data_IF_883252460588
#
_entry.id   IF_883252460588
#
_cell.length_a   1.000
_cell.length_b   1.000
_cell.length_c   1.000
_cell.angle_alpha   90.00
_cell.angle_beta   90.00
_cell.angle_gamma   90.00
#
_symmetry.space_group_name_H-M   'P 1'
#
loop_
_entity.id
_entity.type
_entity.pdbx_description
1 polymer ?
#
# COMPACT_ATOMS: atom_id res chain seq x y z
N UNK A 1 58.70 -0.16 50.14
CA UNK A 1 57.18 -0.69 49.65
C UNK A 1 56.01 0.18 48.71
N UNK A 2 55.90 -0.43 47.54
CA UNK A 2 55.38 0.49 46.54
C UNK A 2 53.91 0.05 46.39
N UNK A 3 52.80 0.39 47.10
CA UNK A 3 51.14 -0.29 46.37
C UNK A 3 50.92 0.30 44.99
N UNK A 4 50.89 -0.87 44.16
CA UNK A 4 50.04 -0.91 43.04
C UNK A 4 48.90 -0.38 43.09
N UNK A 5 47.95 0.17 42.21
CA UNK A 5 46.54 0.60 42.43
C UNK A 5 46.27 0.26 40.92
N UNK A 6 45.32 -0.47 40.89
CA UNK A 6 44.87 -1.44 39.84
C UNK A 6 43.54 -0.91 39.93
N UNK A 7 43.09 0.44 38.84
CA UNK A 7 42.19 0.67 38.23
C UNK A 7 41.20 0.17 37.54
N UNK A 8 40.69 -0.71 37.85
CA UNK A 8 39.40 -1.80 37.29
C UNK A 8 38.77 -0.49 35.95
N UNK A 9 38.66 -0.01 35.08
CA UNK A 9 37.68 0.58 34.27
C UNK A 9 36.28 -0.33 33.84
N UNK A 10 35.43 -0.65 34.75
CA UNK A 10 34.14 -1.42 34.17
C UNK A 10 33.11 -0.41 33.17
N UNK A 11 33.70 -0.62 31.99
CA UNK A 11 32.64 -0.62 30.87
C UNK A 11 31.38 -0.78 31.26
N UNK A 12 30.65 -0.04 31.40
CA UNK A 12 29.20 -0.06 31.12
C UNK A 12 28.82 0.28 30.37
N UNK A 13 28.56 -0.62 29.39
CA UNK A 13 27.68 -0.79 28.12
C UNK A 13 26.20 -0.88 28.41
N UNK A 14 25.98 0.81 28.80
CA UNK A 14 24.20 0.71 28.61
C UNK A 14 23.88 0.14 27.55
N UNK A 15 22.85 -1.00 27.56
CA UNK A 15 22.07 -1.20 26.38
C UNK A 15 20.83 -0.79 26.51
N UNK A 16 21.21 0.65 25.49
CA UNK A 16 19.62 1.22 25.27
C UNK A 16 18.73 0.36 24.50
N UNK A 17 17.41 -0.31 25.95
CA UNK A 17 16.62 -0.97 25.87
C UNK A 17 15.11 0.54 24.61
N UNK A 18 15.77 0.41 22.89
CA UNK A 18 14.52 1.47 22.40
C UNK A 18 13.87 0.48 22.44
N UNK A 19 12.83 0.83 23.51
CA UNK A 19 11.65 0.41 23.62
C UNK A 19 10.77 0.75 22.27
N UNK A 20 9.89 -0.19 21.47
CA UNK A 20 9.21 0.46 20.19
C UNK A 20 8.46 2.04 20.66
N UNK A 21 9.20 2.66 20.84
CA UNK A 21 8.29 3.87 21.62
C UNK A 21 7.85 5.23 19.90
N UNK A 22 6.84 5.61 20.30
CA UNK A 22 6.45 7.00 19.69
C UNK A 22 7.26 7.40 18.24
N UNK A 23 7.27 6.56 17.41
CA UNK A 23 7.81 7.39 16.08
C UNK A 23 7.21 8.29 15.53
N UNK A 24 7.84 9.26 16.12
CA UNK A 24 7.04 10.96 15.65
C UNK A 24 7.10 10.70 14.38
N UNK A 25 5.76 11.50 13.68
CA UNK A 25 5.06 11.63 12.23
C UNK A 25 6.23 12.64 11.75
N UNK A 26 6.57 12.73 10.41
CA UNK A 26 6.97 13.80 9.38
C UNK A 26 6.28 15.32 9.61
N UNK A 27 4.94 14.69 10.02
CA UNK A 27 3.97 16.17 10.08
C UNK A 27 2.64 15.78 11.07
N UNK A 28 2.40 16.72 11.72
CA UNK A 28 1.55 16.90 12.35
C UNK A 28 -0.19 16.56 11.35
N UNK A 29 -1.27 16.21 12.05
CA UNK A 29 -2.17 15.88 11.24
C UNK A 29 -2.71 17.52 10.30
N UNK A 30 -2.86 18.66 11.44
CA UNK A 30 -3.09 19.93 10.71
C UNK A 30 -2.24 20.36 10.06
N UNK A 31 -0.79 20.01 9.82
CA UNK A 31 -0.14 19.84 8.74
C UNK A 31 -0.46 19.64 7.13
N UNK A 32 -0.89 18.42 7.44
CA UNK A 32 -1.28 17.45 6.38
C UNK A 32 -2.59 17.84 5.63
N UNK A 33 -2.77 17.72 4.21
CA UNK A 33 -3.64 18.06 3.28
C UNK A 33 -5.25 17.02 3.74
N UNK A 34 -6.07 18.18 3.53
CA UNK A 34 -7.08 17.43 4.34
C UNK A 34 -8.42 16.96 3.70
N UNK A 35 -8.34 15.05 3.81
CA UNK A 35 -8.66 14.78 2.19
C UNK A 35 -9.92 15.19 1.89
N UNK A 36 -10.97 15.33 3.02
CA UNK A 36 -12.70 15.89 2.84
C UNK A 36 -13.00 16.88 1.93
N UNK A 37 -12.09 17.93 2.01
CA UNK A 37 -11.91 18.94 1.29
C UNK A 37 -11.48 18.40 -0.31
N UNK A 38 -10.76 17.63 -0.51
CA UNK A 38 -9.99 16.91 -1.63
C UNK A 38 -10.72 15.61 -2.84
N UNK A 39 -10.81 14.93 -1.91
CA UNK A 39 -11.66 13.62 -2.38
C UNK A 39 -12.46 13.95 -2.74
N UNK A 40 -13.46 13.62 -4.26
CA UNK A 40 -15.13 13.33 -4.53
C UNK A 40 -15.87 12.45 -3.33
N UNK A 41 -17.01 12.85 -2.90
CA UNK A 41 -17.47 12.05 -1.83
C UNK A 41 -18.12 10.66 -2.69
N UNK A 42 -18.01 9.54 -1.33
CA UNK A 42 -18.35 8.07 -2.17
C UNK A 42 -19.74 8.50 -2.67
N UNK A 43 -19.86 7.27 -3.58
CA UNK A 43 -21.21 7.36 -4.24
C UNK A 43 -22.02 6.55 -3.28
N UNK A 44 -23.23 7.53 -3.95
CA UNK A 44 -24.48 7.06 -3.13
C UNK A 44 -25.04 5.68 -3.42
N UNK A 45 -25.77 5.29 -2.26
CA UNK A 45 -26.41 3.78 -2.82
C UNK A 45 -27.28 3.61 -3.31
N UNK A 46 -28.09 4.89 -4.16
CA UNK A 46 -29.16 5.14 -5.02
C UNK A 46 -28.50 5.49 -6.51
N UNK A 47 -27.17 5.74 -7.02
CA UNK A 47 -26.89 6.62 -7.48
C UNK A 47 -26.47 5.21 -8.77
N UNK A 48 -26.16 5.52 -10.14
CA UNK A 48 -25.65 4.34 -10.97
C UNK A 48 -24.08 4.13 -10.76
N UNK A 49 -22.76 5.24 -10.29
CA UNK A 49 -21.92 5.10 -9.53
C UNK A 49 -21.70 3.62 -8.39
N UNK A 50 -22.62 3.35 -7.69
CA UNK A 50 -22.88 2.85 -7.13
C UNK A 50 -22.99 0.98 -7.23
N UNK A 51 -23.69 0.67 -8.59
CA UNK A 51 -23.34 -0.25 -9.61
C UNK A 51 -22.96 -0.70 -9.36
N UNK A 52 -21.04 -0.36 -9.91
CA UNK A 52 -20.06 -0.50 -10.06
C UNK A 52 -19.61 -1.73 -8.60
N UNK A 53 -19.90 -0.86 -7.47
CA UNK A 53 -19.23 -1.11 -6.23
C UNK A 53 -19.75 -2.59 -6.02
N UNK A 54 -21.59 -2.79 -6.23
CA UNK A 54 -22.05 -4.11 -6.07
C UNK A 54 -21.68 -5.08 -7.00
N UNK A 55 -21.30 -4.83 -8.14
CA UNK A 55 -20.61 -5.93 -9.15
C UNK A 55 -18.74 -5.81 -8.65
N UNK A 56 -18.36 -5.45 -8.28
CA UNK A 56 -17.17 -5.79 -7.61
C UNK A 56 -17.31 -6.10 -6.01
N UNK A 57 -18.06 -6.29 -5.15
CA UNK A 57 -18.58 -7.12 -4.37
C UNK A 57 -18.95 -8.49 -4.37
N UNK A 58 -19.68 -8.74 -5.64
CA UNK A 58 -19.53 -9.69 -6.46
C UNK A 58 -18.55 -10.62 -6.78
N UNK A 59 -18.09 -10.18 -7.54
CA UNK A 59 -16.40 -10.23 -7.78
C UNK A 59 -15.67 -10.83 -6.55
N UNK A 60 -15.73 -9.64 -5.49
CA UNK A 60 -14.92 -10.04 -4.41
C UNK A 60 -15.21 -11.77 -4.22
N UNK A 61 -17.06 -11.87 -3.69
CA UNK A 61 -17.07 -13.25 -3.79
C UNK A 61 -16.81 -14.13 -4.46
N UNK A 62 -16.79 -14.29 -5.56
CA UNK A 62 -15.96 -15.37 -6.43
C UNK A 62 -14.90 -15.59 -6.17
N UNK A 63 -13.97 -14.64 -6.08
CA UNK A 63 -12.24 -14.62 -5.90
C UNK A 63 -12.21 -15.46 -4.45
N UNK A 64 -13.09 -15.82 -3.28
CA UNK A 64 -12.91 -16.51 -1.85
C UNK A 64 -13.17 -17.77 -2.60
N UNK A 65 -13.66 -18.28 -3.79
CA UNK A 65 -12.86 -19.46 -3.92
C UNK A 65 -11.91 -19.71 -4.44
N UNK A 66 -11.17 -19.70 -4.78
CA UNK A 66 -9.69 -19.91 -4.89
C UNK A 66 -8.82 -19.79 -3.59
N UNK A 67 -8.79 -20.72 -2.76
CA UNK A 67 -8.06 -20.87 -1.11
C UNK A 67 -7.05 -19.90 -1.36
N UNK A 68 -6.28 -19.91 -2.01
CA UNK A 68 -4.73 -19.15 -2.18
C UNK A 68 -5.06 -17.39 -2.46
N UNK A 69 -5.97 -17.20 -2.90
CA UNK A 69 -6.45 -15.93 -3.14
C UNK A 69 -7.03 -15.31 -1.81
N UNK A 70 -8.20 -16.35 -1.22
CA UNK A 70 -8.64 -15.99 0.10
C UNK A 70 -7.68 -15.70 1.39
N UNK A 71 -6.30 -16.75 1.40
CA UNK A 71 -5.61 -17.01 1.89
C UNK A 71 -4.96 -15.80 2.04
N UNK A 72 -4.81 -15.49 1.00
CA UNK A 72 -3.84 -14.01 0.81
C UNK A 72 -4.85 -12.92 1.02
N UNK A 73 -5.69 -13.30 1.09
CA UNK A 73 -6.73 -11.45 1.14
C UNK A 73 -6.90 -11.87 3.23
N UNK A 74 -6.91 -12.59 3.50
CA UNK A 74 -6.58 -12.79 5.27
C UNK A 74 -5.72 -12.39 6.07
N UNK A 75 -4.51 -12.87 5.00
CA UNK A 75 -3.19 -12.62 5.73
C UNK A 75 -3.24 -10.66 5.19
N UNK A 76 -3.50 -10.16 4.57
CA UNK A 76 -3.45 -8.92 4.42
C UNK A 76 -4.46 -8.13 5.23
N UNK A 77 -5.27 -8.26 5.40
CA UNK A 77 -6.21 -7.65 6.84
C UNK A 77 -5.72 -7.51 7.80
N UNK A 78 -4.29 -8.33 8.75
CA UNK A 78 -3.62 -7.96 9.47
C UNK A 78 -2.94 -6.15 9.46
N UNK A 79 -2.73 -5.71 10.66
CA UNK A 79 -2.99 -4.09 10.85
C UNK A 79 -2.29 -4.01 11.80
N UNK A 80 -1.96 -4.73 13.10
CA UNK A 80 -1.58 -4.17 14.20
C UNK A 80 -0.08 -4.90 14.27
N UNK A 81 0.51 -6.10 13.52
CA UNK A 81 1.70 -6.85 13.71
C UNK A 81 2.32 -6.18 12.14
N UNK A 82 3.32 -4.91 12.41
CA UNK A 82 3.87 -4.29 11.10
C UNK A 82 4.64 -5.30 10.23
N UNK A 83 5.21 -6.42 10.93
CA UNK A 83 6.06 -6.94 10.38
C UNK A 83 5.72 -8.05 9.65
N UNK A 84 4.25 -8.06 10.23
CA UNK A 84 3.59 -9.78 9.11
C UNK A 84 2.80 -8.53 7.83
N UNK A 85 2.56 -7.05 8.10
CA UNK A 85 2.24 -6.34 7.38
C UNK A 85 3.12 -5.91 6.07
N UNK A 86 4.42 -6.01 6.71
CA UNK A 86 5.48 -5.58 5.69
C UNK A 86 5.65 -6.50 5.12
N UNK A 87 5.46 -8.15 5.58
CA UNK A 87 6.30 -9.31 4.75
C UNK A 87 5.27 -9.70 3.98
N UNK A 88 4.24 -8.90 3.81
CA UNK A 88 3.10 -9.07 2.38
C UNK A 88 3.96 -8.83 1.26
N UNK A 89 5.02 -7.68 1.19
CA UNK A 89 5.69 -6.97 0.20
C UNK A 89 7.03 -7.71 0.01
N UNK A 90 7.50 -9.00 1.19
CA UNK A 90 8.79 -9.64 0.78
C UNK A 90 9.13 -9.90 -0.32
N UNK A 91 8.56 -10.60 -1.02
CA UNK A 91 8.36 -11.30 -2.27
C UNK A 91 8.68 -9.92 -3.43
N UNK A 92 7.74 -9.44 -3.60
CA UNK A 92 7.59 -8.15 -4.89
C UNK A 92 9.22 -7.22 -3.86
N UNK A 93 9.55 -6.45 -3.05
CA UNK A 93 10.43 -5.84 -2.85
C UNK A 93 11.80 -6.62 -2.55
N UNK A 94 11.93 -7.85 -2.67
CA UNK A 94 13.35 -8.76 -2.87
C UNK A 94 13.71 -8.75 -1.42
N UNK A 95 13.58 -7.96 -0.28
CA UNK A 95 14.47 -7.77 1.24
C UNK A 95 12.73 -8.58 2.34
N UNK A 96 13.32 -8.93 3.50
CA UNK A 96 12.57 -9.05 4.65
C UNK A 96 12.65 -7.31 5.01
N UNK A 97 11.36 -6.92 5.73
CA UNK A 97 11.41 -5.84 6.50
C UNK A 97 11.32 -5.80 7.81
N UNK A 98 12.12 -5.60 8.69
CA UNK A 98 12.08 -6.18 10.26
C UNK A 98 12.87 -5.07 11.14
N UNK A 99 12.64 -4.52 12.25
CA UNK A 99 12.84 -3.74 12.86
C UNK A 99 14.30 -3.82 13.30
N UNK A 100 14.85 -4.79 13.46
CA UNK A 100 15.87 -5.06 13.77
C UNK A 100 17.39 -5.42 12.08
N UNK A 101 16.43 -5.91 10.97
CA UNK A 101 16.97 -6.95 10.18
C UNK A 101 17.26 -5.31 9.23
N UNK A 102 16.35 -4.41 8.94
CA UNK A 102 16.16 -3.42 8.12
C UNK A 102 15.60 -2.26 9.28
N UNK A 103 16.56 -1.66 9.75
CA UNK A 103 16.33 -0.08 10.46
C UNK A 103 15.77 1.00 10.03
N UNK A 104 16.69 1.28 8.88
CA UNK A 104 16.48 2.49 8.76
C UNK A 104 15.15 2.81 7.62
N UNK A 105 14.82 1.26 6.72
CA UNK A 105 13.77 1.00 6.29
C UNK A 105 12.58 1.15 7.00
N UNK A 106 12.36 0.43 7.81
CA UNK A 106 11.78 0.08 9.33
C UNK A 106 10.96 1.36 9.92
N UNK A 107 12.31 2.10 10.16
CA UNK A 107 12.23 3.52 10.40
C UNK A 107 11.41 4.68 9.31
N UNK A 108 11.81 4.30 8.10
CA UNK A 108 10.62 4.97 7.08
C UNK A 108 9.59 4.60 6.89
N UNK A 109 9.11 3.45 7.34
CA UNK A 109 7.61 2.80 6.72
C UNK A 109 6.67 3.69 8.24
N UNK A 110 7.49 3.66 9.15
CA UNK A 110 6.44 3.81 10.58
C UNK A 110 6.65 4.96 10.89
N UNK A 111 7.44 5.89 10.32
CA UNK A 111 7.45 7.34 10.62
C UNK A 111 5.99 7.99 9.05
N UNK A 112 6.45 7.12 8.37
CA UNK A 112 5.88 7.89 7.20
C UNK A 112 3.92 7.23 7.43
N UNK A 113 4.05 5.82 7.67
CA UNK A 113 2.47 5.44 8.08
C UNK A 113 1.49 6.22 9.75
N UNK A 114 2.75 6.72 10.42
CA UNK A 114 1.97 7.49 11.16
C UNK A 114 1.88 8.76 10.80
N UNK A 115 2.11 8.84 9.57
CA UNK A 115 2.08 10.79 9.23
C UNK A 115 0.76 10.66 8.82
N UNK A 116 0.60 9.56 7.62
CA UNK A 116 -0.38 9.45 6.61
C UNK A 116 -1.44 8.59 7.24
N UNK A 117 -1.62 7.70 7.55
CA UNK A 117 -3.09 6.92 8.63
C UNK A 117 -3.93 7.83 8.75
N UNK A 118 -3.42 8.89 9.93
CA UNK A 118 -4.25 9.86 10.20
C UNK A 118 -4.94 10.24 9.55
N UNK A 119 -5.14 10.52 8.50
CA UNK A 119 -5.23 11.60 7.14
C UNK A 119 -6.77 11.18 7.02
N UNK A 120 -7.16 9.65 7.14
CA UNK A 120 -8.67 9.24 6.56
C UNK A 120 -9.33 9.38 7.90
N UNK A 121 -8.79 9.92 9.15
CA UNK A 121 -10.39 9.92 10.17
C UNK A 121 -11.28 10.63 9.98
N UNK A 122 -10.86 11.74 9.62
CA UNK A 122 -12.08 13.16 9.53
C UNK A 122 -12.94 12.53 8.02
N UNK A 123 -12.51 11.99 7.23
CA UNK A 123 -13.18 11.96 6.13
C UNK A 123 -14.02 10.32 6.49
N UNK A 124 -13.72 9.64 6.99
CA UNK A 124 -14.55 8.48 7.61
C UNK A 124 -15.49 8.77 8.61
N UNK A 125 -14.92 9.58 9.23
CA UNK A 125 -16.49 10.03 10.69
C UNK A 125 -17.42 10.48 9.88
N UNK A 126 -16.85 11.66 9.06
CA UNK A 126 -17.71 12.63 8.09
C UNK A 126 -19.04 11.76 7.39
N UNK A 127 -19.11 10.62 6.47
CA UNK A 127 -19.57 10.29 5.66
C UNK A 127 -19.93 8.69 6.76
N UNK A 128 -19.27 8.08 7.30
CA UNK A 128 -19.94 6.69 8.24
C UNK A 128 -20.50 6.08 7.18
N UNK A 129 -19.82 5.75 5.85
CA UNK A 129 -20.28 5.09 5.18
C UNK A 129 -20.55 3.57 5.74
N UNK A 130 -21.60 2.85 5.31
CA UNK A 130 -22.19 1.75 5.88
C UNK A 130 -21.33 0.44 4.72
N UNK A 131 -20.53 -0.83 5.55
CA UNK A 131 -19.45 -1.36 4.83
C UNK A 131 -20.80 -2.58 3.91
N UNK A 132 -19.90 -3.17 3.14
CA UNK A 132 -20.33 -4.13 1.79
C UNK A 132 -21.26 -5.13 3.11
N UNK A 133 -20.47 -6.13 3.78
CA UNK A 133 -20.82 -7.20 4.64
C UNK A 133 -22.49 -6.38 5.44
N UNK A 134 -21.92 -5.42 6.16
CA UNK A 134 -23.10 -4.73 7.21
C UNK A 134 -24.56 -4.60 6.04
N UNK A 135 -24.20 -3.93 4.91
CA UNK A 135 -25.18 -3.82 3.62
C UNK A 135 -26.12 -4.89 3.23
N UNK A 136 -25.26 -5.55 2.90
CA UNK A 136 -26.02 -7.10 2.50
C UNK A 136 -26.24 -8.33 3.58
N UNK A 137 -26.16 -7.70 5.20
CA UNK A 137 -25.92 -8.75 5.83
C UNK A 137 -25.49 -10.15 5.60
N UNK A 138 -24.09 -9.81 5.44
CA UNK A 138 -23.15 -11.26 4.79
C UNK A 138 -22.17 -11.17 6.13
N UNK A 139 -21.64 -12.37 6.07
CA UNK A 139 -20.69 -12.40 7.53
C UNK A 139 -18.87 -12.10 6.06
N UNK A 140 -17.80 -11.74 6.77
CA UNK A 140 -16.81 -11.75 6.36
C UNK A 140 -15.83 -12.82 6.48
N UNK A 141 -14.72 -13.30 6.16
CA UNK A 141 -13.99 -14.47 6.09
C UNK A 141 -12.54 -14.28 6.73
N UNK A 142 -12.37 -12.97 7.56
CA UNK A 142 -11.75 -12.82 8.03
C UNK A 142 -12.46 -12.34 10.30
N UNK A 143 -11.13 -11.92 11.07
CA UNK A 143 -12.03 -12.44 11.91
C UNK A 143 -12.17 -10.98 12.39
N UNK A 144 -11.87 -9.62 11.62
CA UNK A 144 -11.90 -8.06 11.94
C UNK A 144 -13.46 -7.80 12.00
N UNK A 145 -14.43 -8.59 11.73
CA UNK A 145 -15.75 -7.97 11.51
C UNK A 145 -16.50 -7.80 12.14
N UNK A 146 -16.25 -7.70 14.00
CA UNK A 146 -17.17 -7.29 14.80
C UNK A 146 -16.09 -6.02 15.25
N UNK A 147 -14.86 -5.59 14.92
CA UNK A 147 -14.01 -4.14 14.84
C UNK A 147 -14.63 -3.59 14.16
N UNK A 148 -14.83 -4.20 12.57
CA UNK A 148 -15.57 -2.76 12.00
C UNK A 148 -16.67 -2.66 11.33
N UNK A 149 -17.55 -3.40 12.53
CA UNK A 149 -19.45 -3.14 12.18
C UNK A 149 -19.47 -1.92 13.03
N UNK A 150 -20.30 -0.77 12.39
CA UNK A 150 -20.80 0.46 12.52
C UNK A 150 -19.68 1.54 11.84
N UNK A 151 -18.34 1.04 11.93
CA UNK A 151 -17.11 1.84 11.50
C UNK A 151 -17.43 2.59 9.61
N UNK A 152 -17.34 3.36 9.79
CA UNK A 152 -17.15 4.38 8.17
C UNK A 152 -16.27 3.09 7.03
N UNK A 153 -17.15 2.84 5.95
CA UNK A 153 -15.87 1.99 5.35
C UNK A 153 -14.96 3.42 4.28
N UNK A 154 -15.43 4.71 4.11
CA UNK A 154 -14.70 5.38 3.28
C UNK A 154 -13.91 6.25 4.29
N UNK A 155 -12.75 6.93 3.04
CA UNK A 155 -11.91 5.57 2.50
C UNK A 155 -11.52 4.51 3.42
N UNK A 156 -10.93 3.23 2.51
CA UNK A 156 -10.03 2.04 3.73
C UNK A 156 -8.95 2.12 3.71
N UNK A 157 -8.57 2.31 5.20
CA UNK A 157 -7.15 2.29 5.89
C UNK A 157 -6.65 1.67 5.33
N UNK A 158 -6.53 0.14 5.45
CA UNK A 158 -6.12 -0.64 4.85
C UNK A 158 -5.26 -0.45 3.24
N UNK A 159 -6.57 -0.11 2.86
CA UNK A 159 -5.89 0.64 0.96
C UNK A 159 -5.48 1.68 0.93
N UNK A 160 -4.94 2.82 1.94
CA UNK A 160 -4.34 3.60 2.10
C UNK A 160 -3.22 3.26 2.91
N UNK A 161 -3.12 2.48 3.41
CA UNK A 161 -1.46 1.83 4.35
C UNK A 161 -1.02 0.81 2.88
N UNK A 162 -1.80 0.24 2.20
CA UNK A 162 -0.83 -0.84 1.60
C UNK A 162 -0.32 0.04 0.48
N UNK A 163 -1.00 1.17 -0.18
CA UNK A 163 -0.75 1.54 -1.26
C UNK A 163 0.64 3.11 -1.12
N UNK A 164 0.39 3.37 0.20
CA UNK A 164 1.68 4.20 0.72
C UNK A 164 2.73 3.41 0.94
N UNK A 165 2.53 2.18 1.42
CA UNK A 165 3.91 1.11 1.29
C UNK A 165 4.38 1.28 0.10
N UNK A 166 3.46 0.34 -0.81
CA UNK A 166 4.22 0.15 -2.22
C UNK A 166 5.08 1.45 -2.98
N UNK A 167 4.63 2.65 -2.77
CA UNK A 167 5.36 4.21 -3.03
C UNK A 167 5.91 4.36 -2.40
N UNK A 168 6.46 3.89 -0.91
CA UNK A 168 7.40 3.95 -0.51
C UNK A 168 8.72 2.58 -1.23
N UNK A 169 8.21 1.70 -1.25
CA UNK A 169 8.97 0.43 -1.30
C UNK A 169 9.83 0.90 -2.77
N UNK A 170 8.85 1.22 -3.60
CA UNK A 170 8.97 1.79 -5.18
C UNK A 170 10.41 2.92 -5.80
N UNK A 171 9.78 3.69 -4.76
CA UNK A 171 10.92 4.57 -4.08
C UNK A 171 12.31 4.29 -3.81
N UNK A 172 12.07 3.23 -3.03
CA UNK A 172 13.45 2.60 -2.44
C UNK A 172 14.09 2.16 -3.45
N UNK A 173 13.29 0.68 -4.13
CA UNK A 173 13.92 0.20 -5.34
C UNK A 173 12.99 0.02 -6.37
N UNK A 174 13.27 1.38 -7.20
CA UNK A 174 12.80 1.27 -8.88
C UNK A 174 12.70 0.44 -9.80
N UNK A 175 13.59 -0.76 -9.59
CA UNK A 175 13.71 -1.93 -10.50
C UNK A 175 12.59 -2.76 -10.61
N UNK A 176 12.31 -2.70 -9.29
CA UNK A 176 11.13 -3.62 -8.72
C UNK A 176 9.44 -3.03 -8.48
N UNK A 177 9.81 -1.71 -9.29
CA UNK A 177 8.30 -1.09 -8.93
C UNK A 177 7.07 -1.73 -9.85
N UNK A 178 7.20 -2.27 -10.65
CA UNK A 178 6.41 -3.74 -11.65
C UNK A 178 5.86 -4.43 -10.35
N UNK A 179 6.94 -5.08 -9.99
CA UNK A 179 6.43 -6.10 -8.37
C UNK A 179 5.47 -5.66 -7.70
N UNK A 180 6.36 -4.37 -6.99
CA UNK A 180 5.58 -3.78 -5.53
C UNK A 180 3.83 -3.30 -6.00
N UNK A 181 3.90 -2.70 -7.04
CA UNK A 181 2.69 -1.94 -7.12
C UNK A 181 1.75 -3.19 -7.85
N UNK A 182 1.79 -4.21 -8.50
CA UNK A 182 1.33 -5.49 -8.58
C UNK A 182 0.76 -5.86 -7.38
N UNK A 183 2.06 -6.00 -6.24
CA UNK A 183 1.31 -6.45 -4.95
C UNK A 183 0.36 -5.61 -4.43
N UNK A 184 0.77 -4.44 -4.41
CA UNK A 184 -0.10 -3.41 -3.84
C UNK A 184 -1.51 -3.30 -4.51
N UNK A 185 -1.81 -3.33 -5.50
CA UNK A 185 -2.75 -3.81 -6.29
C UNK A 185 -3.52 -5.08 -5.52
N UNK A 186 -3.19 -6.08 -5.21
CA UNK A 186 -3.91 -7.41 -5.13
C UNK A 186 -4.25 -7.16 -3.18
N UNK A 187 -3.11 -6.44 -2.54
CA UNK A 187 -3.39 -5.90 -0.99
C UNK A 187 -4.86 -5.03 -1.07
N UNK A 188 -4.79 -4.20 -2.27
CA UNK A 188 -5.94 -3.56 -2.00
C UNK A 188 -7.59 -4.19 -2.36
N UNK A 189 -7.43 -4.72 -3.30
CA UNK A 189 -8.34 -5.87 -3.65
C UNK A 189 -8.76 -6.61 -2.47
N UNK A 190 -7.86 -7.54 -1.71
CA UNK A 190 -7.92 -8.14 -0.48
C UNK A 190 -9.01 -7.63 0.34
N UNK A 191 -9.44 -6.23 0.29
CA UNK A 191 -10.47 -5.51 1.26
C UNK A 191 -11.93 -5.29 0.58
N UNK A 192 -12.13 -5.81 -0.88
CA UNK A 192 -13.05 -6.28 -1.55
C UNK A 192 -13.46 -7.47 -1.47
N UNK A 193 -12.46 -8.14 -1.49
CA UNK A 193 -12.63 -10.21 -1.52
C UNK A 193 -13.10 -9.88 0.04
N UNK A 194 -12.60 -9.39 0.78
CA UNK A 194 -13.32 -9.97 2.53
C UNK A 194 -14.58 -8.80 2.39
N UNK A 195 -14.75 -8.29 1.84
CA UNK A 195 -16.20 -7.69 1.74
C UNK A 195 -16.21 -6.39 2.97
N UNK A 196 -14.99 -6.06 3.33
CA UNK A 196 -14.45 -4.82 4.22
C UNK A 196 -14.79 -3.58 3.75
N UNK A 197 -14.49 -3.57 2.72
CA UNK A 197 -14.85 -2.04 1.54
C UNK A 197 -15.63 -2.27 0.44
N UNK A 198 -16.16 -1.35 -0.69
CA UNK A 198 -16.53 -0.85 -1.39
C UNK A 198 -14.83 -0.56 -2.60
N UNK A 199 -15.52 -1.02 -3.88
CA UNK A 199 -14.49 -1.04 -4.75
C UNK A 199 -14.01 0.72 -4.67
N UNK A 200 -14.95 1.72 -4.72
CA UNK A 200 -15.18 3.29 -4.71
C UNK A 200 -14.16 3.64 -3.32
N UNK A 201 -14.48 2.93 -2.43
CA UNK A 201 -13.31 3.13 -0.84
C UNK A 201 -12.23 2.67 -1.26
N UNK A 202 -11.60 2.12 -1.98
CA UNK A 202 -10.30 1.22 -2.11
C UNK A 202 -10.00 2.05 -3.00
N UNK A 203 -10.22 2.75 -4.18
CA UNK A 203 -9.63 3.66 -5.12
C UNK A 203 -9.47 4.99 -4.60
N UNK A 204 -10.88 5.31 -4.03
CA UNK A 204 -10.42 7.16 -3.22
C UNK A 204 -8.93 6.95 -1.78
N UNK A 205 -8.56 5.63 -1.53
CA UNK A 205 -7.71 5.19 -0.28
C UNK A 205 -5.82 5.57 -1.59
N UNK A 206 -6.28 5.13 -2.10
CA UNK A 206 -5.06 4.96 -3.52
C UNK A 206 -5.05 6.17 -3.48
N UNK A 207 -5.54 7.36 -4.08
CA UNK A 207 -6.05 8.53 -4.22
C UNK A 207 -4.93 8.99 -3.13
N UNK A 208 -6.10 9.49 -1.76
CA UNK A 208 -5.20 9.64 -0.48
C UNK A 208 -4.00 9.24 -0.07
N UNK A 209 -3.40 7.91 -0.58
CA UNK A 209 -2.14 7.20 -0.10
C UNK A 209 -1.02 8.49 -1.26
N UNK A 210 -1.64 9.09 -2.41
CA UNK A 210 -0.81 9.59 -3.38
C UNK A 210 -0.73 11.14 -2.53
N UNK A 211 -1.56 11.14 -2.02
CA UNK A 211 -1.83 13.13 -1.25
C UNK A 211 -0.98 13.04 -0.68
N UNK A 212 -0.81 11.81 0.55
CA UNK A 212 -0.35 12.08 1.48
C UNK A 212 1.52 11.52 0.94
N UNK A 213 1.62 11.06 0.42
CA UNK A 213 3.14 10.82 -0.15
C UNK A 213 3.78 11.75 -1.10
N UNK A 214 2.91 12.90 -1.77
CA UNK A 214 3.26 13.70 -2.41
C UNK A 214 3.75 15.23 -1.21
N UNK A 215 2.81 15.14 -0.07
CA UNK A 215 3.15 15.58 1.12
C UNK A 215 4.36 15.64 1.72
N UNK A 216 4.66 14.07 2.05
CA UNK A 216 5.74 13.91 2.66
C UNK A 216 7.15 14.23 1.94
N UNK A 217 7.19 14.25 0.82
CA UNK A 217 8.25 14.88 -0.86
C UNK A 217 8.49 16.36 0.07
N UNK A 218 8.17 16.77 0.86
CA UNK A 218 8.15 18.60 1.00
C UNK A 218 9.18 17.96 2.48
N UNK A 219 8.91 17.11 3.12
CA UNK A 219 9.55 16.84 4.38
C UNK A 219 11.32 16.91 3.90
N UNK A 220 12.16 17.70 4.47
CA UNK A 220 13.45 17.52 4.69
C UNK A 220 14.23 15.99 5.86
N UNK A 221 13.54 15.55 6.33
CA UNK A 221 13.41 14.44 7.43
C UNK A 221 13.19 13.41 6.60
N UNK A 222 12.00 13.59 6.21
CA UNK A 222 11.74 12.38 5.11
C UNK A 222 12.71 12.10 3.80
N UNK A 223 13.15 13.30 3.25
CA UNK A 223 14.53 12.92 2.34
C UNK A 223 15.74 12.36 2.31
N UNK A 224 15.60 12.86 3.81
CA UNK A 224 16.95 11.98 4.52
C UNK A 224 16.51 10.92 5.24
N UNK A 225 15.65 9.88 5.40
CA UNK A 225 15.34 9.18 5.95
C UNK A 225 15.34 8.07 4.69
N UNK A 226 14.80 8.64 3.66
CA UNK A 226 14.41 8.19 2.43
C UNK A 226 16.22 8.01 1.81
N UNK A 227 16.91 8.59 1.77
CA UNK A 227 18.56 8.08 1.36
C UNK A 227 18.94 7.19 2.16
N UNK A 228 19.21 7.07 3.48
CA UNK A 228 19.69 5.96 4.47
C UNK A 228 18.92 4.73 3.90
N UNK A 229 17.51 4.48 4.20
CA UNK A 229 16.55 3.47 3.34
C UNK A 229 16.97 2.87 2.13
N UNK A 230 17.20 3.46 1.19
CA UNK A 230 18.07 3.45 -0.09
C UNK A 230 19.29 2.79 -0.12
N UNK A 231 20.38 3.01 0.94
CA UNK A 231 21.41 3.22 1.02
C UNK A 231 21.54 1.57 2.01
N UNK A 232 20.75 1.16 2.54
CA UNK A 232 20.62 0.26 3.77
C UNK A 232 19.74 -1.14 2.49
N UNK A 233 19.22 -0.56 1.96
CA UNK A 233 18.53 -1.70 0.82
C UNK A 233 19.79 -2.08 -0.78
N UNK A 234 20.49 -1.28 -0.57
CA UNK A 234 21.55 -1.21 -1.87
C UNK A 234 22.78 -2.64 -1.26
N UNK A 235 22.86 -1.77 0.03
CA UNK A 235 23.75 -2.67 1.18
C UNK A 235 23.70 -4.58 1.15
N UNK A 236 22.40 -4.68 1.63
CA UNK A 236 21.02 -6.03 1.99
C UNK A 236 21.47 -6.60 0.72
N UNK A 237 21.14 -5.95 -0.54
CA UNK A 237 20.82 -6.68 -1.93
C UNK A 237 22.03 -6.83 -2.97
N UNK A 238 23.38 -6.29 -2.26
CA UNK A 238 24.45 -6.25 -3.12
C UNK A 238 24.61 -5.36 -4.23
N UNK A 239 23.47 -4.63 -4.26
CA UNK A 239 23.19 -3.51 -5.59
C UNK A 239 24.69 -2.44 -5.08
N UNK A 240 25.03 -2.48 -6.11
CA UNK A 240 26.17 -1.16 -6.02
C UNK A 240 25.22 -0.01 -6.62
N UNK A 241 25.44 1.23 -5.89
CA UNK A 241 24.89 2.32 -6.17
C UNK A 241 25.54 3.41 -7.48
N UNK A 242 25.38 2.60 -8.34
CA UNK A 242 25.48 2.85 -9.86
C UNK A 242 24.05 3.44 -10.31
N UNK A 243 23.81 3.90 -10.75
CA UNK A 243 22.63 4.24 -11.45
C UNK A 243 22.62 3.24 -12.87
N UNK A 244 22.92 2.34 -12.49
CA UNK A 244 22.15 1.38 -13.96
C UNK A 244 20.64 2.09 -14.21
N UNK A 245 21.33 2.55 -15.89
CA UNK A 245 19.67 3.08 -16.49
C UNK A 245 19.32 1.74 -16.75
N UNK A 246 17.50 2.21 -16.21
CA UNK A 246 16.61 1.01 -16.28
C UNK A 246 16.70 0.58 -17.61
N UNK A 247 16.67 -0.69 -17.97
CA UNK A 247 16.62 -1.10 -19.44
C UNK A 247 15.57 -1.64 -19.18
N UNK A 248 14.92 -0.26 -19.96
CA UNK A 248 12.99 -0.84 -20.59
C UNK A 248 12.98 -1.65 -21.19
N UNK A 249 13.00 -2.85 -20.27
CA UNK A 249 12.40 -4.15 -20.69
C UNK A 249 10.89 -3.39 -21.79
N UNK A 250 11.25 -3.63 -23.29
CA UNK A 250 10.14 -3.66 -24.12
C UNK A 250 9.36 -4.52 -24.19
N UNK A 251 8.04 -4.68 -23.35
CA UNK A 251 7.02 -5.50 -23.26
C UNK A 251 7.11 -5.87 -25.31
N UNK A 252 7.29 -6.78 -25.43
CA UNK A 252 6.61 -7.28 -27.16
C UNK A 252 5.36 -6.96 -27.08
N UNK A 253 5.12 -5.89 -27.16
CA UNK A 253 3.65 -5.19 -27.64
C UNK A 253 3.12 -5.84 -28.97
N UNK A 254 2.53 -6.91 -28.65
CA UNK A 254 2.13 -8.32 -30.08
C UNK A 254 0.82 -8.23 -29.75
N UNK A 255 0.33 -7.43 -28.97
CA UNK A 255 -1.53 -7.57 -28.78
C UNK A 255 -2.08 -6.20 -29.18
N UNK A 256 -2.68 -6.21 -30.55
CA UNK A 256 -3.68 -5.53 -30.69
C UNK A 256 -4.71 -5.31 -29.72
N UNK A 257 -5.37 -4.27 -29.35
CA UNK A 257 -6.80 -4.39 -28.59
C UNK A 257 -8.12 -3.53 -29.62
N UNK A 258 -8.77 -3.66 -29.63
CA UNK A 258 -10.52 -3.44 -29.61
C UNK A 258 -10.93 -1.71 -29.06
N UNK A 259 -11.49 -0.55 -29.78
CA UNK A 259 -11.72 0.52 -28.58
C UNK A 259 -12.38 -0.09 -27.60
N UNK A 260 -12.80 -0.85 -27.37
CA UNK A 260 -12.95 -1.28 -25.89
C UNK A 260 -12.42 -1.54 -24.64
N UNK A 261 -10.76 -1.98 -25.05
CA UNK A 261 -9.83 -2.53 -24.56
C UNK A 261 -9.61 -3.93 -24.52
N UNK A 262 -10.35 -4.78 -25.06
CA UNK A 262 -10.38 -6.28 -25.31
C UNK A 262 -9.46 -6.42 -26.55
N UNK A 263 -8.78 -7.70 -26.02
CA UNK A 263 -7.88 -8.03 -27.31
C UNK A 263 -8.23 -8.26 -28.07
N UNK A 264 -7.69 -7.63 -29.64
CA UNK A 264 -7.93 -8.36 -30.76
C UNK A 264 -7.50 -9.57 -31.12
N UNK A 265 -8.53 -10.26 -31.84
CA UNK A 265 -8.13 -11.81 -32.49
C UNK A 265 -8.44 -11.52 -34.26
N UNK A 266 -7.49 -12.27 -34.60
CA UNK A 266 -7.61 -12.28 -36.15
C UNK A 266 -9.21 -12.09 -36.81
N UNK A 267 -9.94 -12.65 -36.24
CA UNK A 267 -11.15 -12.32 -36.56
C UNK A 267 -12.30 -11.09 -35.95
N UNK A 268 -11.60 -10.39 -35.44
CA UNK A 268 -11.98 -8.68 -34.76
C UNK A 268 -12.08 -7.96 -36.00
N UNK A 269 -13.37 -7.08 -36.38
CA UNK A 269 -13.72 -6.22 -37.12
C UNK A 269 -14.01 -5.09 -36.36
N UNK A 270 -14.04 -4.14 -37.00
CA UNK A 270 -13.76 -2.33 -36.51
C UNK A 270 -12.59 -2.03 -36.23
N UNK A 271 -12.67 -1.24 -35.30
CA UNK A 271 -11.14 -0.09 -35.02
C UNK A 271 -10.36 -1.17 -33.72
N UNK A 272 -9.40 -1.24 -34.28
CA UNK A 272 -8.25 -2.10 -34.02
C UNK A 272 -6.79 -0.92 -33.41
N UNK A 273 -6.43 -1.23 -32.38
CA UNK A 273 -5.27 -0.31 -31.92
C UNK A 273 -4.12 -1.12 -31.59
N UNK A 274 -2.70 -1.10 -32.26
CA UNK A 274 -1.95 -1.89 -32.68
C UNK A 274 -0.94 -0.84 -32.16
N UNK A 275 0.28 -0.36 -31.53
CA UNK A 275 1.22 0.40 -31.29
C UNK A 275 1.24 1.71 -32.16
N UNK A 276 0.07 2.51 -31.70
CA UNK A 276 -0.37 3.81 -31.54
C UNK A 276 -0.66 3.62 -33.47
N UNK A 277 -0.98 3.09 -33.81
CA UNK A 277 -1.72 2.88 -35.09
C UNK A 277 -3.13 2.47 -34.67
N UNK A 278 -4.13 3.27 -35.35
CA UNK A 278 -5.71 2.93 -35.65
C UNK A 278 -5.41 2.50 -36.61
N UNK A 279 -6.32 0.97 -37.03
CA UNK A 279 -6.83 0.41 -38.15
C UNK A 279 -8.09 0.12 -38.00
N UNK A 280 -8.86 0.06 -39.12
CA UNK A 280 -10.19 -0.29 -39.68
C UNK A 280 -9.94 -1.60 -40.17
N UNK A 281 -10.57 -2.60 -39.60
CA UNK A 281 -10.43 -4.21 -39.70
C UNK A 281 -11.97 -4.45 -40.54
N UNK A 282 -11.95 -4.40 -41.63
CA UNK A 282 -13.58 -4.10 -42.39
C UNK A 282 -13.96 -6.61 -42.57
#
# INVERSE_FOLDING_TARGET
MKKSLSMVVAAMMATMNVNAQDVQPYFELDQMPKLIKIMPAPPAFDSPEFANDVVRYGWGKQQRQDEKRLSLAIADAEWNDHEKVYAQWKDAFGLEITENGTPEIWKLMETSLNTTDPMRKETKAFYGRQRPFERFDDTMPSHEEDELRGEGSYPSGHSLRGWTISLLLAQIAPTRAEDIFVRGWDYCNSRVILGAHWQSDVDASRTAARIGFCALQSSEAFIAQMKKAKAEYNEKTGLTSGVSSAKIVEHPATQAYQQNGMPATATTRGIVIDKDKKTIKK
#
